data_IF_676732845771
#
_entry.id   IF_676732845771
#
_cell.length_a   1.000
_cell.length_b   1.000
_cell.length_c   1.000
_cell.angle_alpha   90.00
_cell.angle_beta   90.00
_cell.angle_gamma   90.00
#
_symmetry.space_group_name_H-M   'P 1'
#
loop_
_entity.id
_entity.type
_entity.pdbx_description
1 polymer ?
#
# COMPACT_ATOMS: atom_id res chain seq x y z
N UNK A 1 30.29 -25.56 16.11
CA UNK A 1 30.60 -25.19 14.57
C UNK A 1 29.58 -23.91 14.10
N UNK A 2 29.27 -22.68 14.15
CA UNK A 2 28.40 -22.12 13.84
C UNK A 2 28.04 -21.90 12.94
N UNK A 3 26.98 -22.80 12.31
CA UNK A 3 26.63 -23.02 11.02
C UNK A 3 25.95 -21.53 10.28
N UNK A 4 25.97 -21.30 8.56
CA UNK A 4 25.65 -19.86 8.44
C UNK A 4 24.22 -20.26 7.95
N UNK A 5 23.58 -19.18 9.01
CA UNK A 5 22.11 -19.22 9.42
C UNK A 5 21.76 -17.80 8.38
N UNK A 6 20.74 -17.92 7.06
CA UNK A 6 20.12 -16.60 6.56
C UNK A 6 18.54 -16.53 7.10
N UNK A 7 18.12 -15.63 7.28
CA UNK A 7 16.72 -15.20 7.67
C UNK A 7 16.16 -14.33 6.37
N UNK A 8 15.21 -14.49 5.99
CA UNK A 8 14.45 -13.35 4.76
C UNK A 8 13.27 -13.25 4.41
N UNK A 9 12.98 -11.52 4.23
CA UNK A 9 11.79 -11.66 3.64
C UNK A 9 11.57 -10.30 2.97
N UNK A 10 10.97 -11.16 1.93
CA UNK A 10 11.00 -10.54 0.64
C UNK A 10 9.28 -9.80 0.17
N UNK A 11 8.98 -8.59 0.08
CA UNK A 11 7.75 -8.51 -0.21
C UNK A 11 7.41 -7.86 -1.81
N UNK A 12 6.12 -8.09 -1.97
CA UNK A 12 6.12 -8.00 -3.56
C UNK A 12 5.04 -7.69 -4.22
N UNK A 13 4.42 -6.18 -4.15
CA UNK A 13 3.35 -5.11 -3.68
C UNK A 13 3.16 -4.36 -4.97
N UNK A 14 2.31 -5.02 -6.14
CA UNK A 14 2.79 -4.14 -7.13
C UNK A 14 1.97 -2.40 -6.57
N UNK A 15 1.34 -2.52 -5.34
CA UNK A 15 1.24 -1.17 -4.93
C UNK A 15 1.77 -0.22 -4.14
N UNK A 16 3.08 -0.77 -4.57
CA UNK A 16 4.57 -0.36 -4.03
C UNK A 16 5.46 -0.52 -5.80
N UNK A 17 6.02 0.54 -6.40
CA UNK A 17 6.58 0.40 -7.60
C UNK A 17 7.96 -0.23 -6.89
N UNK A 18 8.12 -0.88 -6.25
CA UNK A 18 9.37 -1.51 -6.23
C UNK A 18 9.42 -2.60 -4.99
N UNK A 19 10.05 -4.12 -4.97
CA UNK A 19 9.90 -4.87 -4.30
C UNK A 19 10.84 -4.99 -3.20
N UNK A 20 10.78 -5.39 -1.85
CA UNK A 20 11.24 -4.68 -0.45
C UNK A 20 12.11 -6.30 -0.10
N UNK A 21 13.49 -6.26 0.45
CA UNK A 21 14.01 -7.17 1.14
C UNK A 21 14.15 -7.16 2.38
N UNK A 22 14.20 -7.53 3.14
CA UNK A 22 14.66 -7.79 4.64
C UNK A 22 15.97 -8.91 4.90
N UNK A 23 16.52 -8.97 4.73
CA UNK A 23 17.80 -9.78 5.12
C UNK A 23 18.67 -9.78 6.22
N UNK A 24 18.85 -11.17 7.13
CA UNK A 24 19.55 -11.23 7.98
C UNK A 24 20.72 -12.49 7.46
N UNK A 25 22.04 -12.06 8.05
CA UNK A 25 23.08 -12.79 7.77
C UNK A 25 23.48 -13.42 9.02
N UNK A 26 23.36 -14.41 10.00
CA UNK A 26 23.82 -14.74 11.38
C UNK A 26 25.85 -15.42 11.27
N UNK A 27 26.55 -14.86 11.88
CA UNK A 27 27.38 -15.56 12.74
C UNK A 27 28.53 -15.54 11.25
N UNK A 28 27.92 -14.14 10.66
CA UNK A 28 29.11 -13.54 9.62
C UNK A 28 30.51 -13.20 10.21
N UNK A 29 31.42 -13.60 9.21
CA UNK A 29 32.83 -13.53 10.15
C UNK A 29 32.93 -11.44 10.03
N UNK A 30 33.72 -11.25 11.26
CA UNK A 30 34.02 -9.81 11.41
C UNK A 30 34.91 -9.10 10.47
N UNK A 31 35.50 -9.64 9.56
CA UNK A 31 36.03 -9.27 7.97
C UNK A 31 35.51 -8.99 7.40
N UNK A 32 33.96 -9.82 7.03
CA UNK A 32 33.51 -9.50 5.99
C UNK A 32 31.93 -8.39 6.17
N UNK A 33 32.07 -7.48 5.46
CA UNK A 33 30.65 -6.39 5.42
C UNK A 33 30.30 -6.53 4.44
N UNK A 34 29.11 -5.86 4.36
CA UNK A 34 28.07 -5.60 3.04
C UNK A 34 28.04 -4.21 3.19
N UNK A 35 28.26 -3.28 2.00
CA UNK A 35 27.98 -1.82 2.21
C UNK A 35 26.78 -1.87 1.55
N UNK A 36 26.48 -0.20 1.81
CA UNK A 36 24.87 0.42 1.63
C UNK A 36 25.32 0.34 -0.05
N UNK A 37 24.55 0.79 -1.23
CA UNK A 37 25.03 0.50 -2.57
C UNK A 37 25.58 -0.65 -3.48
N UNK A 38 25.31 -1.83 -2.55
CA UNK A 38 26.09 -3.28 -2.92
C UNK A 38 24.72 -3.48 -3.74
N UNK A 39 24.77 -4.19 -4.55
CA UNK A 39 24.08 -4.96 -5.73
C UNK A 39 24.05 -6.59 -4.80
N UNK A 40 22.69 -6.95 -5.04
CA UNK A 40 21.67 -8.31 -4.05
C UNK A 40 21.29 -9.01 -5.45
N UNK A 41 21.65 -10.33 -5.44
CA UNK A 41 20.61 -11.20 -6.40
C UNK A 41 20.68 -12.32 -5.16
N UNK A 42 19.40 -12.76 -4.34
CA UNK A 42 18.86 -13.78 -3.92
C UNK A 42 18.23 -14.73 -4.46
N UNK A 43 18.50 -16.18 -4.57
CA UNK A 43 18.37 -17.26 -5.05
C UNK A 43 18.00 -18.34 -3.91
N UNK A 44 16.43 -18.76 -3.70
CA UNK A 44 16.23 -19.78 -3.03
C UNK A 44 15.26 -20.50 -3.60
N UNK A 45 14.72 -21.88 -2.94
CA UNK A 45 13.98 -22.69 -3.53
C UNK A 45 13.66 -24.27 -2.66
N UNK A 46 13.42 -24.98 -3.27
CA UNK A 46 13.25 -26.42 -3.00
C UNK A 46 14.97 -27.32 -3.92
N UNK A 47 14.91 -28.60 -4.05
CA UNK A 47 16.12 -29.00 -4.48
C UNK A 47 15.29 -29.21 -6.03
N UNK A 48 16.27 -28.78 -6.80
CA UNK A 48 15.83 -28.97 -8.49
C UNK A 48 14.57 -27.51 -8.65
N UNK A 49 14.65 -27.03 -7.83
CA UNK A 49 13.45 -25.29 -7.97
C UNK A 49 13.89 -24.48 -7.14
N UNK A 50 15.44 -23.81 -7.39
CA UNK A 50 16.31 -22.86 -7.33
C UNK A 50 15.92 -21.68 -8.06
N UNK A 51 15.65 -20.65 -8.03
CA UNK A 51 15.78 -19.56 -8.78
C UNK A 51 15.52 -17.92 -8.04
N UNK A 52 16.15 -16.98 -8.92
CA UNK A 52 16.05 -15.57 -8.32
C UNK A 52 14.60 -15.01 -7.92
N UNK A 53 14.65 -15.00 -6.62
CA UNK A 53 13.20 -14.37 -5.61
C UNK A 53 13.60 -12.90 -5.77
N UNK A 54 14.78 -12.45 -5.02
CA UNK A 54 14.96 -11.44 -5.47
C UNK A 54 16.08 -10.50 -6.09
N UNK A 55 16.02 -9.41 -7.00
CA UNK A 55 17.26 -8.79 -7.25
C UNK A 55 17.03 -7.23 -6.81
N UNK A 56 18.04 -6.55 -6.50
CA UNK A 56 17.97 -5.15 -6.20
C UNK A 56 19.15 -4.51 -5.91
N UNK A 57 19.17 -3.96 -4.77
CA UNK A 57 20.57 -3.17 -3.96
C UNK A 57 20.41 -3.28 -2.70
N UNK A 58 21.38 -2.77 -1.65
CA UNK A 58 21.00 -2.71 -0.54
C UNK A 58 21.07 -1.04 -0.27
N UNK A 59 20.19 -0.84 0.71
CA UNK A 59 19.63 0.29 1.35
C UNK A 59 20.66 0.74 2.52
N UNK A 60 20.28 -0.33 3.10
CA UNK A 60 20.70 -0.06 4.94
C UNK A 60 21.62 -1.29 5.05
N UNK A 61 22.59 -0.76 6.12
CA UNK A 61 23.05 -2.51 7.02
C UNK A 61 22.99 -2.14 8.08
N UNK A 62 23.04 -2.84 9.00
CA UNK A 62 22.78 -2.88 10.83
C UNK A 62 23.30 -4.07 10.57
N UNK A 63 24.30 -3.55 12.00
CA UNK A 63 25.06 -4.95 13.10
C UNK A 63 24.21 -5.09 14.37
N UNK A 64 23.51 -6.27 13.93
CA UNK A 64 22.71 -6.53 15.41
C UNK A 64 23.37 -7.49 16.72
N UNK A 65 22.80 -7.69 17.70
CA UNK A 65 23.26 -8.79 18.49
C UNK A 65 22.01 -9.80 18.57
N UNK A 66 22.11 -11.03 18.63
CA UNK A 66 20.72 -11.65 18.50
C UNK A 66 21.20 -13.01 19.82
N UNK A 67 20.87 -12.74 20.89
CA UNK A 67 21.15 -14.19 22.18
C UNK A 67 23.17 -13.36 21.68
N UNK A 68 23.70 -14.65 21.79
CA UNK A 68 25.14 -14.63 21.55
C UNK A 68 25.24 -14.62 20.06
N UNK A 69 24.69 -14.60 19.33
CA UNK A 69 24.83 -14.80 17.82
C UNK A 69 25.69 -13.11 17.31
N UNK A 70 26.27 -13.19 16.03
CA UNK A 70 26.36 -11.60 15.04
C UNK A 70 25.38 -11.63 14.43
N UNK A 71 24.22 -10.67 14.35
CA UNK A 71 23.65 -10.43 12.93
C UNK A 71 23.53 -9.53 11.81
N UNK A 72 23.90 -9.70 10.74
CA UNK A 72 24.28 -8.82 9.67
C UNK A 72 23.16 -8.72 9.25
N UNK A 73 22.25 -7.22 9.36
CA UNK A 73 20.83 -7.02 9.04
C UNK A 73 21.39 -6.06 7.74
N UNK A 74 20.79 -6.48 6.62
CA UNK A 74 20.29 -5.56 5.66
C UNK A 74 19.06 -5.50 5.14
N UNK A 75 18.88 -4.17 4.45
CA UNK A 75 17.59 -3.89 3.67
C UNK A 75 17.71 -3.41 2.46
N UNK A 76 16.99 -3.98 1.45
CA UNK A 76 16.96 -4.07 0.25
C UNK A 76 15.63 -3.39 -0.77
N UNK A 77 16.21 -2.92 -1.52
CA UNK A 77 14.97 -2.31 -2.56
C UNK A 77 15.31 -2.82 -3.95
N UNK A 78 14.27 -3.18 -5.09
CA UNK A 78 14.28 -3.73 -6.68
C UNK A 78 14.96 -2.74 -6.94
N UNK A 79 15.56 -2.96 -8.22
CA UNK A 79 15.72 -1.91 -8.86
C UNK A 79 17.27 -1.41 -8.97
N UNK A 80 17.74 -0.10 -9.56
CA UNK A 80 19.36 -0.07 -9.56
C UNK A 80 19.37 1.55 -9.00
N UNK A 81 20.38 1.60 -8.13
CA UNK A 81 20.52 3.14 -7.84
C UNK A 81 21.32 4.01 -8.62
N UNK A 82 21.85 3.33 -9.73
CA UNK A 82 22.79 4.15 -10.93
C UNK A 82 21.89 3.93 -12.09
N UNK A 83 21.08 2.75 -12.05
CA UNK A 83 20.43 2.82 -13.23
C UNK A 83 18.91 3.27 -13.72
N UNK A 84 18.34 3.38 -12.47
CA UNK A 84 16.40 3.70 -12.36
C UNK A 84 16.37 5.12 -12.24
N UNK A 85 17.54 5.89 -12.43
CA UNK A 85 17.30 7.25 -13.63
C UNK A 85 17.22 7.15 -14.93
N UNK A 86 16.80 6.23 -14.93
CA UNK A 86 15.90 6.14 -16.49
C UNK A 86 15.54 7.41 -17.46
N UNK A 87 16.42 7.81 -18.19
CA UNK A 87 15.35 9.23 -18.94
C UNK A 87 15.18 8.88 -20.21
N UNK A 88 13.72 9.19 -20.49
CA UNK A 88 13.15 9.25 -21.85
C UNK A 88 13.04 10.35 -22.30
N UNK A 89 13.47 10.27 -23.35
CA UNK A 89 13.33 11.32 -24.67
C UNK A 89 12.65 10.98 -25.88
N UNK A 90 11.03 11.45 -26.07
CA UNK A 90 10.22 10.69 -26.81
C UNK A 90 9.25 11.53 -27.06
N UNK A 91 8.52 11.71 -28.08
CA UNK A 91 7.26 11.67 -28.71
C UNK A 91 6.14 11.33 -29.51
N UNK A 92 5.38 10.93 -28.63
CA UNK A 92 4.50 10.23 -29.58
C UNK A 92 3.23 11.16 -30.61
N UNK A 93 2.38 11.20 -31.23
CA UNK A 93 1.64 11.85 -32.09
C UNK A 93 -0.07 11.32 -31.37
N UNK A 94 -1.17 11.93 -31.62
CA UNK A 94 -1.87 11.51 -31.38
C UNK A 94 -2.29 10.54 -31.80
N UNK A 95 -3.56 9.64 -31.59
CA UNK A 95 -3.89 8.11 -31.82
C UNK A 95 -2.50 7.49 -31.68
N UNK A 96 -1.60 7.60 -31.16
CA UNK A 96 -0.42 6.49 -30.78
C UNK A 96 -1.24 5.23 -29.87
N UNK A 97 -0.73 4.28 -30.17
CA UNK A 97 -1.03 3.41 -29.28
C UNK A 97 -0.64 3.14 -27.18
N UNK A 98 -0.90 2.52 -26.36
CA UNK A 98 -0.39 3.06 -25.32
C UNK A 98 0.80 1.76 -25.04
N UNK A 99 0.06 0.41 -25.91
CA UNK A 99 1.31 -0.24 -25.65
C UNK A 99 2.13 -0.52 -26.20
N UNK A 100 2.41 0.29 -27.88
CA UNK A 100 4.06 0.89 -28.06
C UNK A 100 4.35 1.66 -27.13
N UNK A 101 3.64 2.96 -26.68
CA UNK A 101 4.62 3.90 -25.70
C UNK A 101 5.17 2.95 -24.18
N UNK A 102 4.75 1.80 -23.90
CA UNK A 102 4.98 1.35 -22.56
C UNK A 102 5.77 0.21 -23.42
N UNK A 103 6.06 0.09 -24.69
CA UNK A 103 7.25 -0.66 -25.02
C UNK A 103 8.12 -0.30 -25.36
N UNK A 104 8.27 1.41 -25.72
CA UNK A 104 9.45 2.35 -25.84
C UNK A 104 9.98 2.30 -24.86
N UNK A 105 9.37 2.88 -23.89
CA UNK A 105 9.78 2.86 -22.70
C UNK A 105 10.68 2.09 -21.87
N UNK A 106 9.86 0.64 -21.68
CA UNK A 106 10.87 -0.34 -20.90
C UNK A 106 12.02 -0.79 -22.09
N UNK A 107 12.23 -0.41 -23.30
CA UNK A 107 13.25 -0.29 -24.44
C UNK A 107 14.44 0.46 -23.85
N UNK A 108 14.04 2.06 -23.45
CA UNK A 108 14.85 2.88 -23.18
C UNK A 108 15.14 2.84 -21.55
N UNK A 109 14.50 1.96 -21.14
CA UNK A 109 14.86 2.06 -19.55
C UNK A 109 16.29 0.40 -19.08
N UNK A 110 16.50 0.19 -21.15
CA UNK A 110 17.08 -1.42 -20.95
C UNK A 110 16.43 -2.61 -19.43
N UNK A 111 15.10 -2.37 -19.95
CA UNK A 111 14.39 -3.94 -18.86
C UNK A 111 13.57 -4.30 -19.45
N UNK A 112 13.77 -5.51 -19.28
CA UNK A 112 12.95 -6.72 -20.04
C UNK A 112 11.08 -6.57 -19.11
N UNK A 113 10.52 -6.02 -20.40
CA UNK A 113 9.12 -6.27 -19.86
C UNK A 113 7.77 -7.26 -19.80
N UNK A 114 7.44 -7.38 -18.49
CA UNK A 114 6.31 -7.92 -18.49
C UNK A 114 5.14 -7.49 -18.63
N UNK A 115 4.18 -7.88 -19.09
CA UNK A 115 2.95 -7.19 -19.57
C UNK A 115 2.20 -8.49 -20.14
N UNK A 116 0.69 -8.51 -19.92
CA UNK A 116 0.11 -8.89 -21.16
C UNK A 116 -0.81 -8.06 -21.86
N UNK A 117 -0.33 -8.18 -23.46
CA UNK A 117 -0.19 -7.07 -24.07
C UNK A 117 -1.87 -7.09 -24.79
N UNK A 118 -2.34 -8.29 -24.25
CA UNK A 118 -4.25 -8.01 -24.70
C UNK A 118 -5.16 -7.07 -24.20
N UNK A 119 -4.55 -6.83 -22.67
CA UNK A 119 -5.03 -5.87 -21.40
C UNK A 119 -5.13 -4.52 -22.69
N UNK A 120 -3.65 -4.16 -23.47
CA UNK A 120 -3.84 -2.73 -23.57
C UNK A 120 -3.73 -2.63 -25.03
N UNK A 121 -4.14 -3.69 -26.18
CA UNK A 121 -4.88 -3.41 -27.20
C UNK A 121 -6.03 -2.50 -27.33
N UNK A 122 -5.64 -1.37 -28.50
CA UNK A 122 -6.89 -0.88 -29.20
C UNK A 122 -6.89 0.63 -27.93
N UNK A 123 -5.96 0.64 -27.31
CA UNK A 123 -5.93 1.87 -26.39
C UNK A 123 -5.06 2.86 -26.84
N UNK A 124 -5.09 4.01 -27.49
CA UNK A 124 -4.60 5.22 -27.93
C UNK A 124 -4.97 6.38 -27.12
N UNK A 125 -3.69 7.16 -27.71
CA UNK A 125 -3.95 8.39 -27.09
C UNK A 125 -4.63 9.28 -27.84
N UNK A 126 -5.31 9.97 -26.61
CA UNK A 126 -6.31 11.28 -26.91
C UNK A 126 -5.51 12.43 -27.68
N UNK A 127 -4.15 12.66 -27.03
CA UNK A 127 -4.05 14.05 -27.70
C UNK A 127 -2.22 13.31 -28.21
N UNK A 128 -1.49 14.63 -28.78
CA UNK A 128 -0.06 14.07 -28.57
C UNK A 128 0.55 14.00 -27.14
N UNK A 129 1.99 13.36 -27.11
CA UNK A 129 2.08 12.90 -25.70
C UNK A 129 3.80 12.93 -25.84
N UNK A 130 4.13 14.23 -25.29
CA UNK A 130 5.58 14.27 -25.09
C UNK A 130 6.05 13.86 -23.82
N UNK A 131 7.17 13.26 -23.83
CA UNK A 131 7.72 12.72 -22.82
C UNK A 131 9.32 12.84 -22.59
N UNK A 132 9.72 13.82 -21.29
CA UNK A 132 11.07 14.03 -21.34
C UNK A 132 11.24 14.10 -19.64
N UNK A 133 12.02 13.50 -19.46
CA UNK A 133 12.34 13.26 -17.77
C UNK A 133 12.44 11.37 -17.60
N UNK A 134 12.14 11.06 -16.12
CA UNK A 134 12.33 10.13 -15.45
C UNK A 134 11.14 8.95 -15.60
N UNK A 135 11.91 7.96 -15.87
CA UNK A 135 10.79 6.78 -16.45
C UNK A 135 10.12 6.70 -15.49
N UNK A 136 10.62 6.41 -13.70
CA UNK A 136 9.36 6.58 -12.83
C UNK A 136 8.19 7.06 -13.09
N UNK A 137 8.17 8.44 -12.67
CA UNK A 137 7.61 9.36 -12.67
C UNK A 137 6.37 9.51 -13.99
N UNK A 138 7.18 9.09 -15.36
CA UNK A 138 6.00 9.43 -16.19
C UNK A 138 4.86 7.64 -16.58
N UNK A 139 5.59 6.50 -15.99
CA UNK A 139 5.01 5.30 -15.54
C UNK A 139 3.95 5.79 -14.56
N UNK A 140 4.18 6.43 -13.29
CA UNK A 140 3.37 6.91 -12.66
C UNK A 140 2.39 7.79 -13.54
N UNK A 141 2.17 8.89 -14.06
CA UNK A 141 1.44 9.79 -14.75
C UNK A 141 0.78 8.72 -15.67
N UNK A 142 0.88 7.71 -16.31
CA UNK A 142 0.32 6.75 -17.04
C UNK A 142 -0.38 5.47 -16.46
N UNK A 143 0.43 5.19 -15.54
CA UNK A 143 -0.60 4.30 -14.76
C UNK A 143 -1.57 5.03 -13.98
N UNK A 144 -1.73 5.67 -13.52
CA UNK A 144 -2.63 6.87 -13.34
C UNK A 144 -4.07 7.31 -14.16
N UNK A 145 -3.70 7.51 -15.21
CA UNK A 145 -4.51 8.06 -16.86
C UNK A 145 -4.97 6.66 -17.19
N UNK A 146 -4.48 5.75 -17.12
CA UNK A 146 -4.84 4.22 -17.88
C UNK A 146 -5.00 3.40 -17.20
N UNK A 147 -5.14 3.25 -15.65
CA UNK A 147 -5.24 2.68 -14.78
C UNK A 147 -4.80 1.10 -15.21
N UNK A 148 -3.28 1.19 -14.94
CA UNK A 148 -2.64 -0.02 -14.46
C UNK A 148 -1.43 0.16 -12.97
N UNK A 149 -1.17 -0.92 -12.70
CA UNK A 149 0.22 -0.85 -11.98
C UNK A 149 1.43 -1.28 -12.57
N UNK A 150 2.51 -0.72 -11.76
CA UNK A 150 3.76 -1.32 -12.86
C UNK A 150 4.83 -1.36 -11.16
N UNK A 151 5.70 -2.11 -11.34
CA UNK A 151 6.32 -2.52 -10.50
C UNK A 151 7.83 -3.04 -10.83
N UNK A 152 9.07 -2.77 -10.29
CA UNK A 152 10.31 -3.15 -10.81
C UNK A 152 10.06 -4.84 -9.93
N UNK A 153 10.32 -5.97 -10.67
CA UNK A 153 10.50 -7.09 -9.60
C UNK A 153 11.74 -7.56 -10.64
N UNK A 154 12.56 -8.43 -9.97
CA UNK A 154 13.71 -9.25 -10.35
C UNK A 154 14.52 -8.80 -11.55
N UNK A 155 14.42 -8.03 -11.89
CA UNK A 155 15.12 -6.64 -12.43
C UNK A 155 14.23 -6.24 -14.03
N UNK A 156 13.13 -6.81 -14.11
CA UNK A 156 12.06 -6.35 -14.88
C UNK A 156 11.38 -5.36 -14.95
N UNK A 157 10.64 -4.51 -15.57
CA UNK A 157 9.74 -3.70 -15.85
C UNK A 157 8.50 -4.75 -15.55
N UNK A 158 7.83 -4.64 -14.52
CA UNK A 158 5.78 -5.34 -14.77
C UNK A 158 5.24 -4.66 -15.03
N UNK A 159 3.95 -4.64 -16.07
CA UNK A 159 2.96 -3.80 -15.90
C UNK A 159 1.83 -4.51 -16.15
N UNK A 160 0.84 -4.44 -14.81
CA UNK A 160 -0.52 -4.96 -14.53
C UNK A 160 -1.85 -4.41 -13.86
N UNK A 161 -2.92 -4.84 -14.77
CA UNK A 161 -4.40 -4.79 -14.55
C UNK A 161 -4.56 -5.88 -13.44
N UNK A 162 -4.71 -5.44 -12.05
CA UNK A 162 -4.99 -6.74 -10.96
C UNK A 162 -6.53 -7.12 -11.43
N UNK A 163 -7.44 -6.69 -11.69
CA UNK A 163 -8.47 -6.48 -12.15
C UNK A 163 -9.04 -7.15 -13.66
N UNK A 164 -8.16 -7.03 -14.42
CA UNK A 164 -8.19 -7.70 -15.77
C UNK A 164 -8.07 -9.27 -15.64
N UNK A 165 -8.96 -9.98 -16.63
CA UNK A 165 -8.51 -11.36 -16.81
C UNK A 165 -7.32 -11.17 -17.69
N UNK A 166 -6.14 -12.53 -16.96
CA UNK A 166 -5.54 -12.94 -17.79
C UNK A 166 -5.38 -14.04 -18.20
N UNK A 167 -4.36 -14.55 -19.38
CA UNK A 167 -4.04 -15.50 -19.80
C UNK A 167 -2.98 -16.31 -19.83
N UNK A 168 -2.24 -16.07 -19.02
CA UNK A 168 -1.47 -16.76 -18.19
C UNK A 168 -1.87 -17.94 -17.38
N UNK A 169 -1.20 -19.09 -17.55
CA UNK A 169 -1.52 -20.73 -17.38
C UNK A 169 -1.65 -20.51 -15.54
N UNK A 170 -2.71 -21.25 -15.19
CA UNK A 170 -2.61 -21.25 -13.18
C UNK A 170 -2.02 -22.17 -13.25
N UNK A 171 -1.58 -21.46 -12.01
CA UNK A 171 -0.71 -22.49 -11.14
C UNK A 171 -1.73 -23.81 -9.77
N UNK A 172 -2.00 -25.00 -10.16
CA UNK A 172 -2.55 -25.44 -9.53
C UNK A 172 -2.01 -25.56 -7.77
N UNK A 173 -2.45 -25.07 -6.87
CA UNK A 173 -2.18 -24.92 -5.31
C UNK A 173 -3.49 -25.63 -4.80
N UNK A 174 -2.99 -27.02 -4.26
CA UNK A 174 -3.74 -27.99 -3.46
C UNK A 174 -2.71 -28.64 -2.57
N UNK A 175 -3.34 -29.37 -1.28
CA UNK A 175 -2.96 -29.98 -0.62
C UNK A 175 -1.53 -31.32 -1.09
N UNK A 176 -1.80 -31.34 -2.17
CA UNK A 176 -0.96 -32.40 -2.92
C UNK A 176 0.25 -31.53 -3.58
N UNK A 177 -0.18 -30.41 -4.01
CA UNK A 177 1.05 -29.39 -4.91
C UNK A 177 1.72 -28.44 -4.02
N UNK A 178 1.95 -28.36 -2.80
CA UNK A 178 2.23 -27.43 -1.72
C UNK A 178 1.52 -26.73 -1.11
N UNK A 179 0.43 -26.36 -1.05
CA UNK A 179 -0.35 -25.63 -0.36
C UNK A 179 0.18 -25.93 1.67
N UNK A 180 0.48 -24.90 1.76
CA UNK A 180 0.75 -24.68 4.03
C UNK A 180 -0.62 -24.63 4.13
N UNK A 181 -1.49 -25.25 5.09
CA UNK A 181 -2.76 -25.02 5.99
C UNK A 181 -3.58 -25.13 5.01
N UNK A 182 -4.81 -23.72 5.18
CA UNK A 182 -6.14 -23.97 4.46
C UNK A 182 -5.79 -22.47 3.93
N UNK A 183 -6.26 -22.43 2.71
CA UNK A 183 -6.03 -20.86 2.39
C UNK A 183 -8.03 -20.23 3.16
N UNK A 184 -7.48 -18.85 3.10
CA UNK A 184 -8.35 -18.08 3.73
C UNK A 184 -9.04 -16.88 2.43
N UNK A 185 -10.58 -17.27 2.39
CA UNK A 185 -10.92 -16.36 1.63
C UNK A 185 -11.09 -14.49 2.04
N UNK A 186 -11.05 -13.82 1.26
CA UNK A 186 -10.74 -12.26 1.97
C UNK A 186 -11.45 -12.07 0.90
N UNK A 187 -11.57 -10.39 1.22
CA UNK A 187 -11.79 -9.48 0.11
C UNK A 187 -13.79 -9.28 0.02
N UNK A 188 -14.45 -9.25 1.68
CA UNK A 188 -15.79 -9.26 1.46
C UNK A 188 -16.62 -10.68 1.55
N UNK A 189 -17.96 -10.56 1.66
CA UNK A 189 -18.82 -11.61 1.45
C UNK A 189 -19.19 -12.29 0.28
N UNK A 190 -18.57 -11.85 -0.80
CA UNK A 190 -18.59 -12.27 -1.96
C UNK A 190 -17.11 -13.01 -2.39
N UNK A 191 -15.85 -13.34 -1.57
CA UNK A 191 -14.79 -13.90 -1.34
C UNK A 191 -14.35 -13.51 -2.69
N UNK A 192 -14.34 -12.62 -2.97
CA UNK A 192 -13.45 -11.72 -4.41
C UNK A 192 -11.79 -12.32 -3.61
N UNK A 193 -11.54 -12.26 -2.73
CA UNK A 193 -9.84 -12.75 -2.78
C UNK A 193 -9.85 -13.61 -1.84
N UNK A 194 -8.50 -13.99 -1.88
CA UNK A 194 -7.95 -15.30 -1.33
C UNK A 194 -6.50 -15.29 -0.74
N UNK A 195 -6.18 -15.60 0.43
CA UNK A 195 -5.14 -15.73 0.81
C UNK A 195 -4.54 -16.96 1.12
N UNK A 196 -3.29 -17.47 0.21
CA UNK A 196 -2.65 -18.94 0.14
C UNK A 196 -1.19 -18.95 1.01
N UNK A 197 -0.97 -20.03 1.58
CA UNK A 197 0.85 -19.87 1.71
C UNK A 197 0.56 -21.55 1.22
N UNK A 198 2.02 -21.19 0.13
CA UNK A 198 2.94 -22.45 -0.41
C UNK A 198 4.08 -22.58 -0.06
N UNK A 199 4.44 -23.73 -0.12
CA UNK A 199 6.11 -24.20 0.17
C UNK A 199 6.70 -23.36 -1.03
N UNK A 200 7.91 -22.56 -0.48
CA UNK A 200 9.24 -21.61 -1.22
C UNK A 200 9.06 -21.96 -2.40
N UNK A 201 7.92 -21.29 -3.45
CA UNK A 201 8.10 -21.72 -4.84
C UNK A 201 8.81 -19.82 -5.95
N UNK A 202 10.02 -19.97 -6.17
CA UNK A 202 10.50 -19.48 -7.43
C UNK A 202 10.31 -18.69 -8.53
N UNK A 203 9.16 -19.54 -8.74
CA UNK A 203 8.24 -19.33 -10.26
C UNK A 203 7.05 -18.51 -10.20
N UNK A 204 6.36 -18.18 -8.72
CA UNK A 204 5.33 -17.39 -9.00
C UNK A 204 5.72 -15.76 -8.96
N UNK A 205 5.14 -15.19 -9.97
CA UNK A 205 4.96 -13.83 -10.58
C UNK A 205 4.05 -13.13 -10.43
N UNK A 206 4.05 -11.68 -10.06
CA UNK A 206 3.08 -10.99 -10.26
C UNK A 206 1.77 -10.86 -11.51
N UNK A 207 2.41 -11.45 -12.88
CA UNK A 207 1.33 -11.41 -13.79
C UNK A 207 0.78 -12.94 -13.35
N UNK A 208 1.16 -13.35 -12.50
CA UNK A 208 0.83 -15.13 -12.61
C UNK A 208 -0.67 -15.40 -12.76
N UNK A 209 -1.02 -16.37 -12.25
CA UNK A 209 -2.41 -16.75 -12.22
C UNK A 209 -2.25 -18.18 -11.24
N UNK A 210 -3.19 -18.23 -10.31
CA UNK A 210 -3.48 -19.41 -9.26
C UNK A 210 -5.28 -19.96 -9.39
N UNK A 211 -4.38 -21.68 -9.45
CA UNK A 211 -5.50 -22.27 -9.14
C UNK A 211 -6.32 -23.40 -7.69
N UNK A 212 -6.87 -22.40 -6.98
CA UNK A 212 -7.07 -22.85 -5.63
C UNK A 212 -7.76 -24.39 -5.75
N UNK A 213 -7.26 -25.37 -5.21
CA UNK A 213 -8.19 -26.77 -5.03
C UNK A 213 -7.80 -27.05 -3.57
N UNK A 214 -8.70 -26.70 -2.80
CA UNK A 214 -8.89 -27.01 -1.51
C UNK A 214 -10.44 -27.69 -1.09
N UNK A 215 -10.42 -28.69 -0.68
CA UNK A 215 -12.02 -29.06 0.27
C UNK A 215 -12.17 -28.65 1.42
N UNK A 216 -11.25 -27.92 2.18
CA UNK A 216 -11.31 -26.61 3.51
C UNK A 216 -11.17 -25.44 3.29
N UNK A 217 -11.80 -24.33 4.04
CA UNK A 217 -11.33 -23.11 3.58
C UNK A 217 -11.66 -22.49 5.08
N UNK A 218 -10.61 -21.44 5.45
CA UNK A 218 -10.90 -20.53 6.33
C UNK A 218 -11.16 -19.13 5.76
N UNK A 219 -12.63 -18.48 6.15
CA UNK A 219 -12.84 -16.88 6.64
C UNK A 219 -12.04 -16.04 7.35
N UNK A 220 -11.67 -14.59 6.59
CA UNK A 220 -11.53 -13.81 7.66
C UNK A 220 -12.77 -13.62 8.90
N UNK A 221 -12.71 -14.25 9.62
CA UNK A 221 -13.88 -14.11 10.72
C UNK A 221 -13.93 -12.62 10.85
N UNK A 222 -13.09 -11.51 11.10
CA UNK A 222 -13.27 -10.26 12.08
C UNK A 222 -14.74 -9.76 11.08
N UNK A 223 -15.24 -9.63 9.92
CA UNK A 223 -17.03 -9.46 9.27
C UNK A 223 -17.77 -10.38 9.09
N UNK A 224 -17.81 -11.56 9.72
CA UNK A 224 -18.46 -12.55 9.42
C UNK A 224 -19.41 -12.75 10.62
N UNK A 225 -19.43 -12.02 12.15
CA UNK A 225 -20.23 -11.52 12.96
C UNK A 225 -21.45 -10.50 12.32
N UNK A 226 -21.06 -9.94 11.29
CA UNK A 226 -21.90 -8.90 10.95
C UNK A 226 -22.76 -9.37 9.52
N UNK A 227 -22.19 -9.73 8.34
CA UNK A 227 -22.56 -9.83 7.09
C UNK A 227 -22.39 -11.23 6.78
N UNK A 228 -24.07 -12.21 6.42
CA UNK A 228 -24.00 -13.50 6.02
C UNK A 228 -23.58 -13.46 4.97
N UNK A 229 -22.45 -14.59 4.65
CA UNK A 229 -21.81 -15.29 3.10
C UNK A 229 -23.01 -14.96 2.35
N UNK A 230 -23.01 -14.47 0.99
CA UNK A 230 -23.20 -13.94 -0.19
C UNK A 230 -22.82 -14.67 -1.58
N UNK A 231 -23.47 -15.15 -2.42
CA UNK A 231 -22.64 -16.06 -3.45
C UNK A 231 -21.96 -17.45 -3.02
N UNK A 232 -21.10 -17.72 -4.34
CA UNK A 232 -20.31 -19.21 -4.08
C UNK A 232 -18.94 -18.01 -3.67
N UNK A 233 -18.69 -17.99 -2.15
CA UNK A 233 -18.17 -17.39 -1.46
C UNK A 233 -16.85 -18.61 -1.21
N UNK A 234 -16.31 -19.48 -1.87
CA UNK A 234 -15.39 -20.46 -2.42
C UNK A 234 -14.18 -19.84 -2.69
N UNK A 235 -12.91 -20.59 -1.50
CA UNK A 235 -11.69 -20.31 -1.91
C UNK A 235 -10.84 -20.88 -3.02
N UNK A 236 -11.72 -21.87 -3.28
CA UNK A 236 -11.40 -22.71 -4.49
C UNK A 236 -11.95 -22.18 -5.92
N UNK A 237 -11.16 -21.77 -7.51
CA UNK A 237 -10.83 -21.33 -8.05
C UNK A 237 -9.87 -20.31 -8.42
N UNK A 238 -10.02 -19.75 -9.57
CA UNK A 238 -8.68 -19.12 -10.29
C UNK A 238 -9.03 -18.16 -9.54
N UNK A 239 -7.34 -17.06 -9.77
CA UNK A 239 -7.37 -16.08 -9.26
C UNK A 239 -5.91 -15.52 -9.39
N UNK A 240 -5.91 -14.31 -9.93
CA UNK A 240 -4.77 -13.58 -10.63
C UNK A 240 -3.97 -13.32 -9.31
N UNK A 241 -2.48 -13.29 -9.13
CA UNK A 241 -1.68 -12.90 -7.94
C UNK A 241 -1.82 -11.57 -7.85
N UNK A 242 -2.50 -10.99 -6.99
CA UNK A 242 -2.04 -9.55 -6.65
C UNK A 242 -1.07 -9.42 -5.70
N UNK A 243 -0.99 -10.09 -4.91
CA UNK A 243 1.00 -9.90 -3.79
C UNK A 243 1.99 -11.05 -3.71
N UNK A 244 2.69 -10.71 -3.87
CA UNK A 244 3.56 -11.71 -3.12
C UNK A 244 4.25 -11.82 -2.15
N UNK A 245 4.44 -12.34 -1.29
CA UNK A 245 5.49 -12.55 0.16
C UNK A 245 6.09 -13.83 0.35
N UNK A 246 7.81 -13.91 -0.10
CA UNK A 246 8.54 -14.95 0.17
C UNK A 246 9.53 -15.02 2.03
N UNK A 247 8.87 -15.91 2.31
CA UNK A 247 9.58 -15.79 4.04
C UNK A 247 10.71 -16.89 4.00
N UNK A 248 11.78 -16.67 4.44
CA UNK A 248 12.48 -18.19 4.63
C UNK A 248 13.22 -18.47 6.22
N UNK A 249 13.79 -19.09 7.00
CA UNK A 249 14.43 -19.29 7.78
C UNK A 249 15.82 -20.98 7.23
N UNK A 250 16.92 -20.58 6.82
CA UNK A 250 17.34 -21.84 6.67
C UNK A 250 18.22 -22.82 7.95
N UNK A 251 17.42 -22.21 9.22
CA UNK A 251 17.40 -23.15 10.64
C UNK A 251 16.18 -23.19 11.08
N UNK A 252 15.26 -23.03 10.27
CA UNK A 252 13.56 -22.99 11.08
C UNK A 252 13.10 -24.25 9.73
N UNK A 253 11.78 -23.67 10.14
CA UNK A 253 10.48 -24.82 9.22
C UNK A 253 9.89 -23.50 8.61
N UNK A 254 10.27 -22.51 8.45
CA UNK A 254 9.58 -21.34 8.14
C UNK A 254 10.76 -21.49 6.27
N UNK A 255 9.71 -21.97 5.24
CA UNK A 255 10.23 -21.53 3.77
C UNK A 255 9.01 -21.77 3.28
N UNK A 256 8.82 -20.40 2.79
CA UNK A 256 6.74 -19.92 1.99
C UNK A 256 7.19 -19.07 1.17
N UNK A 257 5.82 -18.94 0.06
CA UNK A 257 5.65 -17.88 -0.62
C UNK A 257 4.29 -17.90 -0.10
N UNK A 258 3.53 -16.97 0.47
CA UNK A 258 2.90 -16.43 0.78
C UNK A 258 1.87 -15.53 -0.51
N UNK A 259 0.80 -15.57 -0.85
CA UNK A 259 0.16 -15.08 -2.22
C UNK A 259 -1.26 -14.77 -1.48
N UNK A 260 -1.23 -13.33 -1.91
CA UNK A 260 -3.00 -12.95 -1.70
C UNK A 260 -3.13 -12.90 -3.81
N UNK A 261 -4.54 -13.87 -3.80
CA UNK A 261 -5.20 -13.60 -5.20
C UNK A 261 -6.09 -13.03 -5.26
N UNK A 262 -6.66 -12.40 -6.14
CA UNK A 262 -7.81 -11.63 -6.72
C UNK A 262 -8.55 -12.45 -8.26
N UNK A 263 -10.16 -12.40 -7.81
CA UNK A 263 -10.59 -13.26 -8.95
C UNK A 263 -10.50 -12.43 -9.67
N UNK A 264 -10.74 -12.48 -11.51
CA UNK A 264 -10.79 -11.54 -12.73
C UNK A 264 -12.06 -10.89 -12.40
N UNK A 265 -12.17 -10.10 -13.32
CA UNK A 265 -13.22 -9.06 -13.10
C UNK A 265 -13.86 -8.34 -12.10
N UNK A 266 -13.49 -8.36 -11.18
CA UNK A 266 -13.72 -7.52 -10.08
C UNK A 266 -13.40 -6.45 -10.04
N UNK A 267 -14.69 -5.72 -9.71
CA UNK A 267 -14.77 -4.14 -9.76
C UNK A 267 -13.49 -3.68 -9.05
N UNK A 268 -12.77 -3.01 -9.94
CA UNK A 268 -11.67 -2.05 -9.41
C UNK A 268 -11.73 -1.48 -7.86
N UNK A 269 -11.12 -1.66 -6.39
CA UNK A 269 -11.23 -0.19 -6.06
C UNK A 269 -11.04 0.68 -6.12
N UNK A 270 -11.42 1.65 -6.35
CA UNK A 270 -11.44 2.79 -6.71
C UNK A 270 -9.64 3.16 -6.49
N UNK A 271 -9.28 3.89 -7.15
CA UNK A 271 -7.97 4.55 -6.66
C UNK A 271 -8.42 5.33 -5.64
N UNK A 272 -7.92 5.45 -4.61
CA UNK A 272 -8.70 5.68 -2.84
C UNK A 272 -9.14 4.57 -2.37
N UNK A 273 -10.06 3.54 -2.56
CA UNK A 273 -10.41 2.94 -1.69
C UNK A 273 -8.83 1.41 -1.42
N UNK A 274 -8.30 2.24 -0.30
CA UNK A 274 -7.18 0.78 0.07
C UNK A 274 -8.29 0.32 0.74
N UNK A 275 -8.96 -0.59 0.80
CA UNK A 275 -8.85 -2.09 1.56
C UNK A 275 -7.94 -2.98 1.14
N UNK A 276 -7.02 -2.10 2.22
CA UNK A 276 -5.33 -2.56 2.65
C UNK A 276 -5.76 -4.35 3.49
N UNK A 277 -5.39 -5.46 2.92
CA UNK A 277 -5.32 -6.55 3.75
C UNK A 277 -5.95 -6.60 5.26
N UNK A 278 -7.21 -6.04 5.44
CA UNK A 278 -7.76 -5.87 6.84
C UNK A 278 -6.97 -5.06 7.99
N UNK A 279 -4.92 -4.78 7.32
CA UNK A 279 -4.50 -4.13 7.89
C UNK A 279 -4.46 -2.48 8.26
N UNK A 280 -5.17 -1.85 9.67
CA UNK A 280 -5.24 -0.29 9.19
C UNK A 280 -3.81 0.34 9.18
N UNK A 281 -3.52 1.47 8.58
CA UNK A 281 -2.44 2.56 9.03
C UNK A 281 -2.49 2.35 10.11
N UNK A 282 -1.37 3.00 10.96
CA UNK A 282 -1.39 2.92 12.09
C UNK A 282 -1.94 1.97 13.07
N UNK A 283 -2.64 0.93 12.38
CA UNK A 283 -3.32 -0.22 13.18
C UNK A 283 -2.57 -0.39 14.84
N UNK A 284 -1.26 -0.68 14.99
CA UNK A 284 -0.39 -0.92 15.90
C UNK A 284 -0.15 0.00 17.08
N UNK A 285 -0.75 1.11 17.28
CA UNK A 285 -0.46 2.15 17.53
C UNK A 285 -2.34 2.49 18.39
N UNK A 286 -3.31 1.42 17.93
CA UNK A 286 -4.52 1.45 18.78
C UNK A 286 -4.91 0.28 18.80
N UNK A 287 -5.91 0.62 20.30
CA UNK A 287 -6.78 -1.24 20.80
C UNK A 287 -6.92 -1.64 19.09
N UNK A 288 -7.01 -3.19 19.91
CA UNK A 288 -7.91 -3.79 18.30
C UNK A 288 -9.47 -3.47 18.70
N UNK A 289 -10.44 -3.13 19.95
CA UNK A 289 -11.65 -2.14 19.51
C UNK A 289 -11.48 -1.25 18.92
N UNK A 290 -10.68 -0.35 18.73
CA UNK A 290 -10.53 0.69 18.09
C UNK A 290 -10.22 0.26 16.48
N UNK A 291 -9.57 -0.32 16.51
CA UNK A 291 -9.51 -1.14 14.89
C UNK A 291 -10.97 -1.14 14.54
N UNK A 292 -12.03 -2.27 15.23
CA UNK A 292 -12.60 -2.54 15.00
C UNK A 292 -14.15 -1.50 14.49
N UNK A 293 -13.89 -0.79 15.25
CA UNK A 293 -14.88 0.19 15.69
C UNK A 293 -14.83 1.36 14.37
N UNK A 294 -13.84 1.64 14.03
CA UNK A 294 -13.06 2.70 13.37
C UNK A 294 -13.89 1.87 11.80
N UNK A 295 -13.30 0.63 11.28
CA UNK A 295 -13.99 -0.07 9.91
C UNK A 295 -14.70 0.04 10.22
N UNK A 296 -15.71 -0.09 11.30
CA UNK A 296 -17.41 -0.37 10.89
C UNK A 296 -17.93 1.12 10.54
N UNK A 297 -17.21 2.24 11.20
CA UNK A 297 -17.62 3.50 11.22
C UNK A 297 -17.21 3.70 9.62
N UNK A 298 -16.00 3.66 8.87
CA UNK A 298 -15.26 3.49 7.55
C UNK A 298 -16.17 3.00 6.27
N UNK A 299 -16.85 1.85 6.80
CA UNK A 299 -17.91 1.19 6.18
C UNK A 299 -19.27 1.71 5.84
N UNK A 300 -19.51 2.31 7.38
CA UNK A 300 -21.34 3.00 7.51
C UNK A 300 -21.09 4.66 6.50
N UNK A 301 -19.82 4.66 6.36
CA UNK A 301 -19.78 6.25 6.04
C UNK A 301 -19.10 6.21 4.47
N UNK A 302 -18.85 5.14 3.78
CA UNK A 302 -17.87 4.76 2.67
C UNK A 302 -16.74 5.88 2.73
N UNK A 303 -15.92 5.70 3.52
CA UNK A 303 -14.40 6.24 3.58
C UNK A 303 -13.35 5.17 4.15
N UNK A 304 -12.51 5.20 3.95
CA UNK A 304 -11.37 4.40 3.93
C UNK A 304 -10.91 5.00 5.44
N UNK A 305 -10.98 3.33 6.25
CA UNK A 305 -10.53 3.45 7.55
C UNK A 305 -9.33 4.05 7.70
N UNK A 306 -8.31 3.81 6.91
CA UNK A 306 -6.64 4.18 6.81
C UNK A 306 -6.30 5.56 6.47
N UNK A 307 -7.54 6.33 5.50
CA UNK A 307 -7.79 7.80 5.85
C UNK A 307 -7.73 8.22 7.08
N UNK A 308 -8.81 7.79 7.63
CA UNK A 308 -9.47 8.46 9.08
C UNK A 308 -8.07 8.38 10.23
N UNK A 309 -7.51 7.01 10.06
CA UNK A 309 -6.08 7.31 10.96
C UNK A 309 -5.02 8.09 10.46
N UNK A 310 -4.60 8.13 9.44
CA UNK A 310 -3.99 9.37 8.63
C UNK A 310 -4.10 10.39 9.21
N UNK A 311 -5.50 11.54 9.47
CA UNK A 311 -6.01 12.06 10.06
C UNK A 311 -5.78 12.31 11.50
N UNK A 312 -5.93 10.99 12.04
CA UNK A 312 -6.40 11.26 13.19
C UNK A 312 -4.70 10.76 14.20
N UNK A 313 -3.68 10.75 13.09
CA UNK A 313 -2.35 10.32 13.45
C UNK A 313 -1.57 11.56 12.84
N UNK A 314 -1.76 12.65 12.33
CA UNK A 314 -1.32 14.01 11.93
C UNK A 314 -1.97 14.67 13.35
N UNK A 315 -3.75 14.73 13.65
CA UNK A 315 -4.07 15.90 14.94
C UNK A 315 -3.31 15.21 15.68
N UNK A 316 -3.20 14.52 16.26
CA UNK A 316 -2.71 14.03 17.71
C UNK A 316 -1.01 14.10 17.79
N UNK A 317 -0.49 14.33 16.57
CA UNK A 317 0.83 14.26 16.49
C UNK A 317 1.22 12.48 16.74
N UNK A 318 0.63 11.59 16.46
CA UNK A 318 0.90 10.59 16.12
C UNK A 318 0.62 9.61 17.50
N UNK A 319 0.16 9.71 18.36
CA UNK A 319 -0.12 9.45 19.89
C UNK A 319 -1.74 8.56 19.65
N UNK A 320 -2.84 8.99 19.07
CA UNK A 320 -4.25 8.67 19.15
C UNK A 320 -4.72 9.14 20.01
N UNK A 321 -4.07 10.04 21.43
CA UNK A 321 -4.98 10.51 22.68
C UNK A 321 -6.10 11.63 22.15
N UNK A 322 -7.44 11.53 23.03
CA UNK A 322 -8.27 12.28 22.87
C UNK A 322 -7.96 13.38 23.87
N UNK A 323 -6.85 13.41 24.66
CA UNK A 323 -7.08 14.43 25.18
C UNK A 323 -5.25 15.84 24.51
N UNK A 324 -5.11 15.32 23.32
CA UNK A 324 -4.23 16.47 22.56
C UNK A 324 -5.35 17.93 22.49
N UNK A 325 -4.98 18.43 22.77
CA UNK A 325 -5.52 20.17 22.38
C UNK A 325 -4.23 20.55 21.50
N UNK A 326 -4.53 21.63 20.85
CA UNK A 326 -3.68 22.43 20.11
C UNK A 326 -3.50 23.51 20.67
N UNK A 327 -2.27 24.16 21.23
CA UNK A 327 -1.86 25.45 21.71
C UNK A 327 -2.35 26.31 21.16
N UNK A 328 -3.60 27.68 21.96
CA UNK A 328 -3.89 28.50 21.43
C UNK A 328 -5.17 28.61 20.48
N UNK A 329 -5.66 27.04 20.28
CA UNK A 329 -7.11 26.92 20.47
C UNK A 329 -8.15 26.13 20.93
N UNK A 330 -8.77 26.21 20.58
CA UNK A 330 -10.14 25.01 21.52
C UNK A 330 -9.86 23.31 20.78
N UNK A 331 -9.33 23.56 19.91
CA UNK A 331 -9.19 22.28 19.09
C UNK A 331 -8.61 21.01 19.89
N UNK A 332 -9.61 20.10 19.89
CA UNK A 332 -9.34 18.50 21.48
C UNK A 332 -9.30 17.60 20.30
N UNK A 333 -8.69 16.38 20.69
CA UNK A 333 -8.69 15.07 20.37
C UNK A 333 -8.98 14.55 19.11
N UNK A 334 -9.26 13.47 18.76
CA UNK A 334 -8.46 12.44 17.71
C UNK A 334 -8.62 13.69 16.41
N UNK A 335 -9.40 14.62 15.96
CA UNK A 335 -9.75 15.15 15.12
C UNK A 335 -9.86 16.60 15.37
N UNK A 336 -8.84 16.85 16.22
CA UNK A 336 -9.26 18.27 16.34
C UNK A 336 -10.45 18.96 16.55
N UNK A 337 -11.27 18.75 17.59
CA UNK A 337 -12.70 19.51 17.33
C UNK A 337 -12.88 20.33 18.11
N UNK A 338 -13.27 21.47 17.30
CA UNK A 338 -13.38 22.86 18.07
C UNK A 338 -14.57 22.96 19.17
N UNK A 339 -14.77 23.90 19.85
CA UNK A 339 -15.51 24.12 20.66
C UNK A 339 -16.89 24.50 19.82
N UNK A 340 -16.85 24.88 19.03
CA UNK A 340 -18.00 25.17 17.99
C UNK A 340 -18.70 24.07 17.48
N UNK A 341 -17.65 22.99 16.87
CA UNK A 341 -18.25 21.41 16.65
C UNK A 341 -18.47 20.70 17.59
N UNK A 342 -18.05 20.51 18.56
CA UNK A 342 -18.20 19.97 19.71
C UNK A 342 -19.82 20.15 20.10
N UNK A 343 -20.07 21.85 20.35
CA UNK A 343 -21.80 21.87 20.46
C UNK A 343 -22.48 21.49 19.41
N UNK A 344 -22.20 21.47 18.07
CA UNK A 344 -23.04 20.65 17.53
C UNK A 344 -23.20 19.58 17.23
N UNK A 345 -22.34 18.91 17.88
CA UNK A 345 -22.52 17.63 18.08
C UNK A 345 -23.32 16.98 19.30
N UNK A 346 -23.67 18.24 20.04
CA UNK A 346 -24.35 17.79 21.32
C UNK A 346 -23.30 17.31 22.81
N UNK A 347 -22.15 17.62 22.70
CA UNK A 347 -20.64 17.91 23.93
C UNK A 347 -20.49 19.09 23.72
N UNK A 348 -18.79 19.01 25.00
CA UNK A 348 -18.32 19.73 24.70
C UNK A 348 -16.63 19.62 24.65
N UNK A 349 -15.52 20.33 24.46
CA UNK A 349 -14.50 19.95 24.09
C UNK A 349 -13.66 19.48 25.63
N UNK A 350 -14.33 19.64 26.56
CA UNK A 350 -13.86 19.29 27.97
C UNK A 350 -14.42 17.89 27.93
N UNK A 351 -15.20 17.41 27.51
CA UNK A 351 -16.02 16.12 27.71
C UNK A 351 -15.36 15.15 26.76
N UNK A 352 -15.12 15.64 25.16
CA UNK A 352 -14.43 14.94 24.47
C UNK A 352 -12.60 14.62 25.13
N UNK A 353 -12.12 15.57 26.27
CA UNK A 353 -10.96 15.60 26.24
C UNK A 353 -11.31 14.04 27.24
N UNK A 354 -12.26 13.88 27.84
CA UNK A 354 -12.05 12.97 28.90
C UNK A 354 -12.49 11.53 28.52
N UNK A 355 -13.48 11.19 27.49
CA UNK A 355 -13.55 9.89 26.40
C UNK A 355 -12.14 9.36 26.79
N UNK A 356 -12.18 7.68 26.04
CA UNK A 356 -11.77 6.73 25.60
C UNK A 356 -11.61 7.31 24.02
N UNK A 357 -10.31 6.61 23.13
CA UNK A 357 -10.50 6.65 22.26
C UNK A 357 -11.55 6.01 21.31
N UNK A 358 -11.64 5.10 22.18
CA UNK A 358 -13.13 4.31 21.25
C UNK A 358 -14.19 4.82 21.56
N UNK A 359 -14.81 5.79 22.75
CA UNK A 359 -15.87 6.44 22.94
C UNK A 359 -16.04 7.30 21.89
N UNK A 360 -14.79 8.66 21.68
CA UNK A 360 -14.37 9.45 20.71
C UNK A 360 -14.68 9.22 19.17
N UNK A 361 -14.73 8.01 18.83
CA UNK A 361 -15.38 7.81 17.70
C UNK A 361 -16.32 7.70 17.45
N UNK A 362 -17.35 7.77 18.16
CA UNK A 362 -18.99 7.94 17.75
C UNK A 362 -18.87 9.46 17.46
N UNK A 363 -18.36 10.52 17.77
CA UNK A 363 -17.87 11.97 17.48
C UNK A 363 -17.58 12.06 16.41
N UNK A 364 -16.12 10.95 15.84
CA UNK A 364 -15.61 11.20 14.67
C UNK A 364 -16.78 11.08 13.65
N UNK A 365 -17.54 9.57 14.03
CA UNK A 365 -18.37 9.17 12.55
C UNK A 365 -19.55 10.24 12.87
N UNK A 366 -20.25 10.88 13.54
CA UNK A 366 -21.19 12.20 13.93
C UNK A 366 -20.25 13.01 12.62
N UNK A 367 -19.41 13.65 12.99
CA UNK A 367 -18.95 14.43 12.38
C UNK A 367 -18.92 14.08 11.08
N UNK A 368 -18.00 13.01 10.60
CA UNK A 368 -18.01 12.94 8.89
C UNK A 368 -19.16 12.59 8.72
N UNK A 369 -20.38 12.12 8.71
CA UNK A 369 -21.96 11.24 8.75
C UNK A 369 -21.97 13.15 7.80
N UNK A 370 -21.57 13.91 8.29
CA UNK A 370 -22.62 15.35 7.43
C UNK A 370 -21.76 15.33 5.73
N UNK A 371 -20.32 14.73 5.55
CA UNK A 371 -19.76 14.76 4.45
C UNK A 371 -19.88 13.35 3.58
N UNK A 372 -20.91 12.21 4.01
CA UNK A 372 -20.79 10.93 3.19
C UNK A 372 -21.24 11.48 1.60
N UNK A 373 -20.42 10.36 1.19
CA UNK A 373 -20.79 10.60 -0.28
C UNK A 373 -19.77 11.79 -0.82
N UNK A 374 -19.32 12.38 -0.75
CA UNK A 374 -18.37 13.59 -0.35
C UNK A 374 -16.84 13.19 -0.78
N UNK A 375 -16.72 12.60 -0.02
CA UNK A 375 -14.72 12.07 0.25
C UNK A 375 -15.23 11.22 -0.40
N UNK A 376 -14.06 11.13 -1.11
CA UNK A 376 -13.39 10.20 -2.22
C UNK A 376 -11.98 10.61 -2.52
N UNK A 377 -11.08 10.76 -1.79
CA UNK A 377 -9.67 10.78 -1.68
C UNK A 377 -9.07 11.13 0.03
N UNK A 378 -7.92 10.70 0.19
CA UNK A 378 -7.38 10.86 1.69
C UNK A 378 -7.07 12.88 1.49
N UNK A 379 -7.00 13.38 0.95
CA UNK A 379 -6.73 14.68 0.32
C UNK A 379 -8.19 15.37 0.80
N UNK A 380 -9.45 14.63 0.43
CA UNK A 380 -10.86 15.04 0.66
C UNK A 380 -11.27 14.72 2.17
N UNK A 381 -10.78 13.78 2.30
CA UNK A 381 -10.86 13.20 3.95
C UNK A 381 -10.03 14.03 4.99
N UNK A 382 -8.98 14.76 5.06
CA UNK A 382 -8.48 15.73 5.31
C UNK A 382 -9.32 17.12 5.49
N UNK A 383 -9.55 17.65 4.17
CA UNK A 383 -10.13 18.61 3.91
C UNK A 383 -11.36 18.84 4.62
N UNK A 384 -12.13 17.76 4.84
CA UNK A 384 -13.11 17.73 5.92
C UNK A 384 -13.26 18.18 7.12
N UNK A 385 -12.02 18.01 8.01
CA UNK A 385 -11.45 18.64 8.93
C UNK A 385 -11.00 20.24 9.11
N UNK A 386 -10.34 20.27 8.07
CA UNK A 386 -9.56 21.50 7.61
C UNK A 386 -10.15 22.72 7.08
N UNK A 387 -10.61 22.02 5.97
CA UNK A 387 -11.56 23.37 4.55
C UNK A 387 -12.07 22.68 3.79
N UNK A 388 -13.75 22.55 4.52
CA UNK A 388 -14.75 21.94 4.23
C UNK A 388 -14.68 21.82 2.56
N UNK A 389 -15.06 23.29 2.32
CA UNK A 389 -14.93 24.10 0.91
C UNK A 389 -14.09 23.13 -0.27
N UNK A 390 -13.19 22.75 0.03
CA UNK A 390 -12.14 22.58 -0.87
C UNK A 390 -12.68 20.50 -0.97
N UNK A 391 -13.64 20.19 -0.36
CA UNK A 391 -14.00 18.82 -0.74
C UNK A 391 -14.71 18.65 -1.98
N UNK A 392 -13.47 17.90 -2.60
CA UNK A 392 -13.98 17.32 -4.00
C UNK A 392 -13.32 18.51 -5.51
N UNK A 393 -13.05 19.17 -4.47
CA UNK A 393 -12.05 20.31 -5.57
C UNK A 393 -10.90 19.75 -6.13
N UNK A 394 -9.72 19.94 -7.05
CA UNK A 394 -8.92 19.88 -7.40
C UNK A 394 -7.76 20.30 -6.98
N UNK A 395 -6.57 19.57 -6.81
CA UNK A 395 -5.40 19.65 -5.85
C UNK A 395 -4.83 20.89 -5.42
N UNK A 396 -4.75 21.85 -7.41
CA UNK A 396 -4.13 23.44 -7.52
C UNK A 396 -5.53 24.09 -6.89
N UNK A 397 -6.26 23.64 -5.98
CA UNK A 397 -7.23 24.84 -5.73
C UNK A 397 -6.83 25.35 -4.38
N UNK A 398 -6.31 26.85 -4.60
CA UNK A 398 -5.93 27.60 -3.54
C UNK A 398 -6.96 28.05 -2.43
N UNK A 399 -6.72 27.54 -1.52
CA UNK A 399 -6.95 27.56 -0.11
C UNK A 399 -6.67 29.37 0.94
N UNK A 400 -6.05 29.54 0.91
CA UNK A 400 -5.71 30.69 1.18
C UNK A 400 -4.08 31.54 0.39
N UNK A 401 -3.86 32.76 0.44
CA UNK A 401 -3.15 33.50 -0.35
C UNK A 401 -2.67 34.57 0.44
N UNK A 402 -1.18 34.60 0.48
CA UNK A 402 -0.72 36.25 1.33
C UNK A 402 -0.92 37.14 0.93
N UNK A 403 -1.01 38.39 1.43
CA UNK A 403 -0.97 38.29 3.39
C UNK A 403 -2.66 37.80 3.54
N UNK A 404 -2.74 37.01 4.38
CA UNK A 404 -4.58 36.63 4.77
C UNK A 404 -4.28 36.58 5.88
N UNK A 405 -5.30 36.32 6.87
CA UNK A 405 -5.22 35.77 8.07
C UNK A 405 -5.68 34.13 8.66
N UNK A 406 -6.05 33.64 7.32
CA UNK A 406 -5.75 32.04 6.81
C UNK A 406 -4.74 31.92 6.54
N UNK A 407 -4.12 32.31 5.60
CA UNK A 407 -2.65 32.35 5.40
C UNK A 407 -1.59 32.28 6.28
N UNK A 408 -1.74 33.37 7.22
CA UNK A 408 -0.89 33.77 8.49
C UNK A 408 -0.61 32.71 9.61
N UNK A 409 -1.66 32.22 9.75
CA UNK A 409 -2.61 31.13 10.80
C UNK A 409 -1.82 29.94 10.13
N UNK A 410 -1.92 29.78 8.56
CA UNK A 410 -1.43 28.50 8.01
C UNK A 410 -0.07 28.60 7.57
N UNK A 411 0.74 29.39 7.45
CA UNK A 411 1.77 29.36 6.20
C UNK A 411 3.05 28.00 6.61
N UNK A 412 2.30 27.42 7.43
CA UNK A 412 3.67 26.22 7.52
C UNK A 412 3.02 24.99 6.73
N UNK A 413 1.92 25.30 6.24
CA UNK A 413 1.48 24.40 4.96
C UNK A 413 1.71 25.02 3.40
N UNK A 414 2.43 26.20 3.41
CA UNK A 414 2.70 26.98 1.69
C UNK A 414 4.25 26.19 1.99
N UNK A 415 4.49 24.60 1.13
CA UNK A 415 5.71 23.90 1.08
C UNK A 415 6.68 24.59 0.09
N UNK A 416 5.89 25.45 -1.29
CA UNK A 416 7.47 25.67 -1.86
C UNK A 416 7.63 27.50 -2.02
N UNK A 417 7.03 27.80 -0.53
CA UNK A 417 7.05 29.55 -0.24
C UNK A 417 6.56 30.39 -1.46
N UNK A 418 5.44 30.37 -2.55
CA UNK A 418 4.98 31.22 -3.36
C UNK A 418 3.72 32.22 -2.69
N UNK A 419 3.51 31.68 -1.65
CA UNK A 419 2.57 32.86 -1.11
C UNK A 419 1.00 32.44 -1.20
N UNK A 420 0.69 30.94 -1.36
CA UNK A 420 -0.18 30.53 -1.87
C UNK A 420 -0.43 29.30 -1.11
N UNK A 421 -1.41 28.71 -0.83
CA UNK A 421 -1.78 27.24 0.22
C UNK A 421 -2.61 26.47 -0.50
N UNK A 422 -2.07 25.54 -1.60
CA UNK A 422 -3.09 25.02 -2.47
C UNK A 422 -3.94 23.46 -1.21
N UNK A 423 -4.53 23.11 -2.02
CA UNK A 423 -5.11 21.38 -1.27
C UNK A 423 -3.83 20.55 -1.22
N UNK A 424 -3.22 20.16 -2.08
CA UNK A 424 -2.22 19.22 -2.21
C UNK A 424 -1.33 19.90 -1.21
N UNK A 425 -0.60 20.86 -0.64
CA UNK A 425 0.29 21.14 -0.39
C UNK A 425 -0.08 21.21 1.41
N UNK A 426 -1.63 21.41 1.61
CA UNK A 426 -2.36 21.12 3.01
C UNK A 426 -2.64 19.64 3.00
N UNK A 427 -2.75 18.77 2.33
CA UNK A 427 -3.04 17.42 1.99
C UNK A 427 -1.36 16.85 2.47
N UNK A 428 -0.53 17.00 1.80
CA UNK A 428 0.54 16.65 1.88
C UNK A 428 1.10 15.97 3.20
N UNK A 429 1.46 17.18 4.37
CA UNK A 429 1.34 15.96 5.63
C UNK A 429 0.26 15.12 5.97
N UNK A 430 -0.74 14.88 5.62
CA UNK A 430 -1.81 13.81 5.96
C UNK A 430 -0.97 12.64 5.50
N UNK A 431 -0.75 12.97 3.85
CA UNK A 431 0.07 11.99 2.79
C UNK A 431 1.46 11.27 3.90
N UNK A 432 1.84 12.05 4.03
CA UNK A 432 3.11 12.18 4.87
C UNK A 432 2.81 10.95 6.33
N UNK A 433 1.53 11.27 6.89
CA UNK A 433 1.02 10.81 8.48
C UNK A 433 0.80 8.74 7.50
N UNK A 434 -0.25 8.60 6.36
CA UNK A 434 -0.62 7.78 5.29
C UNK A 434 0.43 6.73 5.34
N UNK A 435 1.53 7.11 5.00
CA UNK A 435 2.96 6.76 4.20
C UNK A 435 3.28 6.19 5.63
N UNK A 436 3.71 7.00 6.39
CA UNK A 436 4.16 6.12 7.79
C UNK A 436 3.56 5.71 8.47
N UNK A 437 2.28 5.40 8.58
CA UNK A 437 1.61 4.79 9.15
C UNK A 437 1.05 3.26 8.56
N UNK A 438 1.73 3.04 7.58
CA UNK A 438 1.55 1.49 6.71
C UNK A 438 3.00 1.29 7.55
N UNK A 439 3.66 1.37 7.76
CA UNK A 439 4.81 0.52 8.39
C UNK A 439 4.53 0.16 9.87
N UNK A 440 3.21 0.65 10.23
CA UNK A 440 2.94 0.44 11.72
C UNK A 440 1.17 -0.22 11.20
N UNK A 441 1.08 -0.75 10.27
CA UNK A 441 -0.66 -1.24 9.69
C UNK A 441 -0.51 -2.78 10.92
N UNK A 442 -1.60 -3.17 10.98
CA UNK A 442 -1.79 -3.99 12.00
C UNK A 442 -3.58 -4.41 11.66
#
# INVERSE_FOLDING_TARGET
>A
MYQFRVVFDIDINPGETLAFGDFRIYNLAKASTVEAGSSIEFRAGYTNQVDTIFKGYVTNTFRERDGASTVQRFLCKSGSPVGDRGSLNSSYSAGASLLDVLKDIAKQWPRQLDIEESQFEGITLTSGYMVDGDIPQELNQLAFAYDFDWLQDRGRLVITRRTAARTTPATEISQFTGMVGIPEVSRGPNGLGVYVIHRLNPYFRINGRIDIKSEFQSFNAGNLFVVELAGDARAAGEYNISSLRHRGDSHGNLWVTEIDGLRANTARPIAGSTLSNGSLAWGARVSQEFRVKLREIGGRLNIDPSWLMAVMGFETGYTFSTRIKNPGSSATGLIQFVSSTARSLGTTTTELSRMTDVQQLDYVEKYFNQYKGRINSLADCYMAVFWPAAIGKPGAYVIATSPSSVYNANAGLDINRDGTITKDEAASRVADSYRRGQQFAK
#
